data_IF_573598054190
#
_entry.id   IF_573598054190
#
_cell.length_a   1.000
_cell.length_b   1.000
_cell.length_c   1.000
_cell.angle_alpha   90.00
_cell.angle_beta   90.00
_cell.angle_gamma   90.00
#
_symmetry.space_group_name_H-M   'P 1'
#
loop_
_entity.id
_entity.type
_entity.pdbx_description
1 polymer ?
#
# COMPACT_ATOMS: atom_id res chain seq x y z
N UNK A 1 20.45 8.14 -24.68
CA UNK A 1 18.71 7.63 -25.40
C UNK A 1 18.59 6.60 -24.72
N UNK A 2 17.25 6.46 -24.58
CA UNK A 2 17.05 5.45 -23.28
C UNK A 2 17.28 3.70 -24.39
N UNK A 3 17.81 3.23 -23.49
CA UNK A 3 17.83 1.62 -23.86
C UNK A 3 17.06 0.66 -23.38
N UNK A 4 16.82 0.68 -21.73
CA UNK A 4 15.95 -0.17 -21.10
C UNK A 4 14.89 0.63 -20.20
N UNK A 5 13.71 0.18 -20.10
CA UNK A 5 12.82 0.82 -19.09
C UNK A 5 12.78 -0.54 -18.04
N UNK A 6 12.43 -0.48 -16.98
CA UNK A 6 11.99 -1.81 -16.38
C UNK A 6 11.45 -1.16 -15.15
N UNK A 7 10.22 -1.52 -15.00
CA UNK A 7 8.67 -1.39 -13.98
C UNK A 7 8.95 -2.39 -13.34
N UNK A 8 8.97 -2.36 -12.01
CA UNK A 8 9.30 -2.86 -10.55
C UNK A 8 7.87 -2.72 -9.58
N UNK A 9 7.10 -3.67 -9.58
CA UNK A 9 6.01 -3.17 -8.87
C UNK A 9 5.59 -4.10 -7.72
N UNK A 10 5.15 -4.00 -6.80
CA UNK A 10 4.85 -4.14 -5.49
C UNK A 10 3.31 -4.27 -4.62
N UNK A 11 2.61 -5.25 -4.30
CA UNK A 11 1.68 -5.02 -3.63
C UNK A 11 1.33 -5.66 -2.61
N UNK A 12 1.60 -4.85 -1.50
CA UNK A 12 1.31 -5.47 -0.30
C UNK A 12 0.14 -5.41 0.46
N UNK A 13 -0.68 -6.43 0.35
CA UNK A 13 -1.91 -6.81 0.95
C UNK A 13 -1.83 -7.03 2.44
N UNK A 14 -1.49 -8.12 3.02
CA UNK A 14 -0.86 -8.19 4.27
C UNK A 14 0.28 -9.00 4.08
N UNK A 15 1.27 -9.08 5.38
CA UNK A 15 2.09 -9.81 5.58
C UNK A 15 2.90 -10.92 4.86
N UNK A 16 1.81 -11.65 5.21
CA UNK A 16 1.96 -12.85 3.91
C UNK A 16 1.52 -12.69 3.32
N UNK A 17 1.05 -12.24 2.16
CA UNK A 17 -0.14 -11.93 1.12
C UNK A 17 0.91 -10.28 0.09
N UNK A 18 1.65 -10.99 -0.21
CA UNK A 18 2.74 -9.77 -1.26
C UNK A 18 2.74 -10.01 -2.43
N UNK A 19 2.99 -9.05 -3.39
CA UNK A 19 2.96 -9.58 -5.31
C UNK A 19 3.95 -9.12 -5.31
N UNK A 20 5.04 -9.40 -5.89
CA UNK A 20 5.85 -8.63 -6.74
C UNK A 20 6.02 -8.92 -8.06
N UNK A 21 5.77 -7.89 -9.24
CA UNK A 21 6.41 -8.05 -10.58
C UNK A 21 7.31 -7.34 -10.78
N UNK A 22 8.33 -7.49 -11.93
CA UNK A 22 9.20 -6.52 -12.93
C UNK A 22 8.89 -6.68 -14.32
N UNK A 23 8.42 -5.53 -14.76
CA UNK A 23 8.20 -5.57 -16.38
C UNK A 23 9.56 -4.98 -16.98
N UNK A 24 10.23 -5.26 -17.85
CA UNK A 24 11.26 -4.96 -18.81
C UNK A 24 10.89 -4.69 -20.47
N UNK A 25 11.22 -3.62 -20.75
CA UNK A 25 11.41 -2.93 -21.88
C UNK A 25 12.97 -2.75 -22.54
N UNK A 26 12.98 -4.21 -22.85
CA UNK A 26 14.76 -3.99 -23.61
C UNK A 26 14.54 -3.19 -25.24
N UNK A 27 15.01 -1.79 -25.23
CA UNK A 27 14.96 -1.08 -26.61
C UNK A 27 15.91 -1.70 -27.48
N UNK A 28 16.91 -2.06 -26.72
CA UNK A 28 18.61 -2.87 -27.66
C UNK A 28 18.17 -4.01 -28.07
N UNK A 29 18.02 -5.03 -27.33
CA UNK A 29 17.54 -6.33 -27.62
C UNK A 29 16.27 -6.35 -28.37
N UNK A 30 15.70 -5.43 -28.38
CA UNK A 30 13.76 -5.03 -29.13
C UNK A 30 13.05 -6.69 -28.10
N UNK A 31 13.08 -6.38 -27.45
CA UNK A 31 12.04 -7.72 -26.27
C UNK A 31 11.60 -6.65 -25.06
N UNK A 32 10.41 -7.12 -24.93
CA UNK A 32 10.07 -6.77 -23.59
C UNK A 32 9.02 -7.88 -22.72
N UNK A 33 9.43 -8.13 -21.35
CA UNK A 33 9.07 -9.45 -20.96
C UNK A 33 8.79 -9.32 -19.25
N UNK A 34 8.08 -10.19 -18.27
CA UNK A 34 8.46 -9.94 -17.26
C UNK A 34 9.79 -10.88 -16.92
N UNK A 35 10.26 -9.98 -15.66
CA UNK A 35 11.62 -10.76 -14.78
C UNK A 35 11.03 -11.71 -13.79
N UNK A 36 10.91 -12.94 -13.89
CA UNK A 36 10.36 -13.99 -13.53
C UNK A 36 11.90 -14.47 -12.34
N UNK A 37 12.31 -13.79 -11.94
CA UNK A 37 13.33 -14.55 -11.08
C UNK A 37 13.55 -13.05 -10.64
N UNK A 38 13.08 -12.53 -10.20
CA UNK A 38 12.41 -10.89 -9.11
C UNK A 38 11.51 -11.27 -8.51
N UNK A 39 10.85 -12.56 -9.21
CA UNK A 39 9.10 -12.57 -8.38
C UNK A 39 9.56 -13.28 -6.79
N UNK A 40 9.07 -12.66 -5.66
CA UNK A 40 8.67 -13.44 -4.68
C UNK A 40 7.62 -13.86 -4.67
N UNK A 41 7.09 -15.05 -5.09
CA UNK A 41 5.82 -15.78 -4.69
C UNK A 41 5.95 -16.36 -3.18
N UNK A 42 5.73 -16.07 -2.50
CA UNK A 42 5.15 -16.69 -1.47
C UNK A 42 4.16 -18.05 -1.61
N UNK A 43 4.59 -18.98 -2.14
CA UNK A 43 3.40 -20.19 -2.96
C UNK A 43 2.43 -20.56 -1.34
N UNK A 44 2.43 -19.54 -0.67
CA UNK A 44 1.53 -19.99 0.63
C UNK A 44 0.47 -18.71 0.92
N UNK A 45 -0.50 -19.23 -0.01
CA UNK A 45 -1.40 -18.59 0.48
C UNK A 45 -1.83 -19.15 2.01
N UNK A 46 -1.75 -18.29 2.54
CA UNK A 46 -2.18 -18.33 4.07
C UNK A 46 -3.60 -17.26 4.19
N UNK A 47 -4.42 -18.67 4.44
CA UNK A 47 -5.99 -18.04 4.59
C UNK A 47 -5.70 -17.67 6.30
N UNK A 48 -5.71 -16.39 6.79
CA UNK A 48 -5.67 -15.76 7.92
C UNK A 48 -6.72 -16.02 8.83
N UNK A 49 -8.08 -16.38 8.26
CA UNK A 49 -8.88 -16.53 8.97
C UNK A 49 -9.84 -17.00 7.73
N UNK A 50 -10.66 -18.23 7.86
CA UNK A 50 -11.66 -19.07 7.10
C UNK A 50 -12.97 -17.78 6.95
N UNK A 51 -13.49 -17.11 8.06
CA UNK A 51 -14.73 -16.18 7.87
C UNK A 51 -15.16 -15.29 7.30
N UNK A 52 -14.24 -14.45 6.33
CA UNK A 52 -14.02 -13.61 5.74
C UNK A 52 -14.09 -14.04 4.00
N UNK A 53 -14.47 -13.42 2.82
CA UNK A 53 -14.61 -13.13 1.68
C UNK A 53 -13.35 -12.33 1.78
N UNK A 54 -11.78 -12.32 1.49
CA UNK A 54 -10.81 -10.61 1.63
C UNK A 54 -10.85 -10.20 0.30
N UNK A 55 -11.69 -8.78 0.67
CA UNK A 55 -11.52 -7.82 -0.57
C UNK A 55 -10.46 -7.85 -1.43
N UNK A 56 -9.04 -7.74 -0.91
CA UNK A 56 -8.00 -8.24 -1.57
C UNK A 56 -8.04 -9.10 -2.57
N UNK A 57 -8.44 -9.97 -2.60
CA UNK A 57 -7.94 -11.46 -3.20
C UNK A 57 -8.40 -11.55 -4.26
N UNK A 58 -9.50 -11.18 -4.92
CA UNK A 58 -9.57 -10.92 -6.83
C UNK A 58 -8.62 -10.08 -7.11
N UNK A 59 -7.41 -8.99 -6.74
CA UNK A 59 -7.16 -8.72 -7.27
C UNK A 59 -5.40 -9.09 -7.24
N UNK A 60 -5.14 -10.13 -6.43
CA UNK A 60 -3.95 -10.72 -5.78
C UNK A 60 -4.04 -12.12 -7.24
N UNK A 61 -5.05 -12.19 -7.15
CA UNK A 61 -5.85 -13.51 -8.17
C UNK A 61 -5.98 -13.03 -9.76
N UNK A 62 -5.78 -11.79 -9.64
CA UNK A 62 -5.34 -11.07 -11.48
C UNK A 62 -3.94 -11.13 -11.63
N UNK A 63 -3.45 -10.10 -10.22
CA UNK A 63 -1.52 -9.87 -10.91
C UNK A 63 -1.40 -11.38 -10.86
N UNK A 64 -1.45 -11.94 -10.02
CA UNK A 64 -0.38 -13.47 -10.16
C UNK A 64 -1.21 -14.24 -11.57
N UNK A 65 -2.29 -13.99 -12.44
CA UNK A 65 -2.31 -14.77 -13.65
C UNK A 65 -2.14 -14.33 -14.46
N UNK A 66 -1.56 -12.49 -14.71
CA UNK A 66 -1.22 -11.95 -15.61
C UNK A 66 0.23 -12.04 -15.62
N UNK A 67 0.89 -12.44 -15.10
CA UNK A 67 2.75 -12.43 -15.05
C UNK A 67 2.36 -13.59 -15.83
N UNK A 68 3.76 -14.16 -17.18
CA UNK A 68 4.10 -15.19 -17.81
C UNK A 68 5.24 -15.38 -18.19
N UNK A 69 5.72 -15.91 -18.76
CA UNK A 69 7.37 -15.91 -19.37
C UNK A 69 7.32 -15.63 -21.03
N UNK A 70 5.91 -14.88 -21.40
CA UNK A 70 5.72 -14.85 -22.79
C UNK A 70 6.95 -13.55 -22.72
N UNK A 71 7.70 -13.99 -23.93
CA UNK A 71 8.57 -12.24 -24.55
C UNK A 71 8.13 -11.45 -25.83
N UNK A 72 8.05 -10.55 -26.05
CA UNK A 72 6.91 -9.62 -26.85
C UNK A 72 8.11 -9.02 -27.47
N UNK A 73 8.24 -9.63 -28.92
CA UNK A 73 9.64 -8.74 -29.79
C UNK A 73 9.09 -7.38 -30.11
N UNK A 74 10.07 -6.41 -30.10
CA UNK A 74 9.62 -5.40 -30.75
C UNK A 74 10.08 -5.11 -31.81
N UNK A 75 9.36 -4.22 -33.09
CA UNK A 75 9.88 -4.00 -34.48
C UNK A 75 10.61 -2.62 -33.78
N UNK A 76 11.33 -2.54 -35.02
CA UNK A 76 11.84 -0.89 -35.27
C UNK A 76 10.91 -0.07 -35.05
N UNK A 77 9.85 0.15 -35.46
CA UNK A 77 8.17 1.00 -35.31
C UNK A 77 7.84 0.93 -34.26
N UNK A 78 8.03 -0.54 -33.46
CA UNK A 78 7.62 -0.01 -31.58
C UNK A 78 8.24 0.64 -30.63
N UNK A 79 9.77 0.19 -31.38
CA UNK A 79 10.58 1.01 -30.87
C UNK A 79 10.84 2.27 -30.58
N UNK A 80 11.08 3.09 -32.13
CA UNK A 80 10.86 4.34 -32.39
C UNK A 80 9.47 4.97 -31.87
N UNK A 81 8.60 4.16 -31.42
CA UNK A 81 7.36 4.83 -31.12
C UNK A 81 7.48 4.75 -29.39
N UNK A 82 8.17 3.66 -28.75
CA UNK A 82 8.32 3.94 -27.26
C UNK A 82 9.42 5.38 -27.28
N UNK A 83 10.68 5.24 -28.10
CA UNK A 83 11.27 6.39 -27.53
C UNK A 83 10.91 7.51 -28.16
N UNK A 84 10.11 7.93 -28.59
CA UNK A 84 9.56 9.31 -29.07
C UNK A 84 7.76 9.28 -27.70
N UNK A 85 7.61 8.26 -27.66
CA UNK A 85 6.16 8.92 -26.42
C UNK A 85 6.59 8.93 -25.35
N UNK A 86 7.64 8.44 -24.97
CA UNK A 86 8.38 8.30 -23.55
C UNK A 86 8.57 9.90 -23.29
N UNK A 87 9.27 10.17 -24.17
CA UNK A 87 9.79 11.76 -24.32
C UNK A 87 8.89 12.63 -24.25
N UNK A 88 7.79 12.49 -25.11
CA UNK A 88 6.82 13.41 -25.33
C UNK A 88 6.02 13.75 -24.08
N UNK A 89 5.54 12.39 -23.47
CA UNK A 89 5.41 12.18 -21.90
C UNK A 89 5.68 13.43 -21.21
N UNK A 90 6.83 13.51 -20.66
CA UNK A 90 7.73 14.20 -19.41
C UNK A 90 7.65 13.44 -18.52
N UNK A 91 7.05 12.20 -18.37
CA UNK A 91 6.82 11.72 -17.13
C UNK A 91 7.13 12.15 -16.07
N UNK A 92 8.36 12.44 -15.68
CA UNK A 92 8.86 12.72 -14.92
C UNK A 92 9.62 14.10 -14.56
N UNK A 93 9.16 15.14 -15.28
CA UNK A 93 10.13 16.69 -15.67
C UNK A 93 9.81 17.36 -14.03
N UNK A 94 7.99 17.18 -13.37
CA UNK A 94 7.76 17.63 -12.52
C UNK A 94 7.80 16.75 -11.23
N UNK A 95 8.05 15.20 -11.04
CA UNK A 95 7.70 14.74 -10.46
C UNK A 95 8.94 14.39 -9.63
N UNK A 96 8.64 14.45 -7.99
CA UNK A 96 9.76 14.10 -7.20
C UNK A 96 9.40 13.00 -6.47
N UNK A 97 10.70 11.84 -6.56
CA UNK A 97 10.91 10.80 -6.31
C UNK A 97 11.11 10.38 -5.06
N UNK A 98 9.78 9.49 -4.31
CA UNK A 98 9.58 9.32 -2.97
C UNK A 98 11.35 8.65 -2.83
N UNK A 99 11.67 8.97 -1.13
CA UNK A 99 13.29 8.71 -1.09
C UNK A 99 13.07 6.88 0.08
N UNK A 100 14.18 6.50 -0.89
CA UNK A 100 14.14 4.99 -0.42
C UNK A 100 14.61 4.42 1.39
N UNK A 101 14.78 5.34 2.03
CA UNK A 101 15.69 5.38 3.41
C UNK A 101 15.06 5.00 4.67
N UNK A 102 13.43 5.25 4.26
CA UNK A 102 12.60 5.16 5.15
C UNK A 102 11.38 4.44 5.57
N UNK A 103 11.13 3.81 4.12
CA UNK A 103 9.72 3.95 3.75
C UNK A 103 9.65 2.30 3.92
N UNK A 104 10.64 1.64 4.65
CA UNK A 104 10.87 0.13 4.56
C UNK A 104 9.64 -0.21 6.03
N UNK A 105 9.36 0.99 7.00
CA UNK A 105 8.91 0.76 8.34
C UNK A 105 7.56 1.12 8.06
N UNK A 106 6.75 2.03 6.78
CA UNK A 106 5.54 2.10 6.34
C UNK A 106 4.79 1.93 5.24
N UNK A 107 4.27 0.55 5.02
CA UNK A 107 4.42 0.97 3.57
C UNK A 107 2.67 1.05 3.04
N UNK A 108 2.02 1.50 1.98
CA UNK A 108 0.88 1.42 1.27
C UNK A 108 0.62 0.08 0.73
N UNK A 109 -0.56 -0.19 0.23
CA UNK A 109 -0.94 -1.47 -0.14
C UNK A 109 -0.68 -1.48 -1.96
N UNK A 110 0.02 -0.49 -2.23
CA UNK A 110 1.21 -0.79 -3.64
C UNK A 110 2.26 0.56 -4.09
N UNK A 111 3.41 0.24 -4.21
CA UNK A 111 4.76 1.01 -4.83
C UNK A 111 5.29 0.25 -6.18
N UNK A 112 5.35 1.11 -7.06
CA UNK A 112 6.35 0.50 -8.01
C UNK A 112 7.74 1.94 -8.22
N UNK A 113 8.82 0.90 -8.60
CA UNK A 113 9.81 1.57 -9.20
C UNK A 113 9.79 1.86 -10.59
N UNK A 114 10.26 3.17 -11.33
CA UNK A 114 10.74 2.97 -12.84
C UNK A 114 12.14 3.25 -12.73
N UNK A 115 12.82 2.60 -13.49
CA UNK A 115 14.26 2.31 -13.48
C UNK A 115 14.39 2.46 -15.03
N UNK A 116 15.09 4.00 -15.21
CA UNK A 116 15.54 4.53 -17.12
C UNK A 116 16.82 4.12 -17.06
N UNK A 117 17.33 3.30 -18.18
CA UNK A 117 18.63 2.87 -18.07
C UNK A 117 18.81 4.03 -19.77
N UNK A 118 19.94 4.45 -19.72
CA UNK A 118 20.40 5.51 -20.61
C UNK A 118 22.17 4.77 -21.23
N UNK A 119 22.51 5.00 -22.34
CA UNK A 119 24.06 5.22 -22.58
C UNK A 119 24.73 5.75 -21.72
N UNK A 120 25.15 5.19 -20.55
CA UNK A 120 26.60 5.81 -19.95
C UNK A 120 25.74 5.95 -18.55
N UNK A 121 24.21 6.51 -18.30
CA UNK A 121 23.59 7.25 -17.13
C UNK A 121 22.60 5.66 -16.87
N UNK A 122 21.85 6.01 -15.53
CA UNK A 122 20.83 5.31 -15.02
C UNK A 122 20.06 6.33 -13.68
N UNK A 123 18.74 6.13 -13.87
CA UNK A 123 17.98 7.28 -13.67
C UNK A 123 16.69 5.88 -12.82
N UNK A 124 16.51 6.17 -11.28
CA UNK A 124 15.43 5.68 -10.69
C UNK A 124 14.52 6.96 -10.14
N UNK A 125 13.04 5.86 -10.34
CA UNK A 125 12.39 7.09 -9.79
C UNK A 125 11.08 5.97 -9.02
N UNK A 126 10.82 6.21 -7.29
CA UNK A 126 9.92 5.49 -6.95
C UNK A 126 8.88 6.16 -6.63
N UNK A 127 7.80 5.43 -6.74
CA UNK A 127 6.48 5.73 -6.94
C UNK A 127 5.21 4.93 -5.64
N UNK A 128 5.03 5.82 -4.57
CA UNK A 128 3.81 4.78 -3.70
C UNK A 128 2.94 5.65 -3.85
N UNK A 129 2.87 6.75 -3.03
CA UNK A 129 1.83 7.61 -2.45
C UNK A 129 1.54 9.00 -3.60
N UNK A 130 2.55 9.33 -4.33
CA UNK A 130 2.60 10.58 -5.25
C UNK A 130 2.38 9.51 -6.69
N UNK A 131 2.06 9.56 -7.59
CA UNK A 131 2.14 9.49 -9.05
C UNK A 131 2.21 10.46 -10.10
N UNK A 132 2.97 10.62 -10.94
CA UNK A 132 3.19 11.19 -11.88
C UNK A 132 2.02 11.67 -12.75
N UNK A 133 1.35 13.25 -13.09
CA UNK A 133 0.66 13.26 -13.62
C UNK A 133 -0.06 12.60 -14.72
N UNK A 134 1.09 12.11 -15.78
CA UNK A 134 0.45 11.36 -16.74
C UNK A 134 0.97 10.20 -17.00
N UNK A 135 0.88 9.73 -15.84
CA UNK A 135 0.86 8.19 -15.65
C UNK A 135 -0.29 7.15 -15.99
N UNK A 136 -1.40 7.69 -16.46
CA UNK A 136 -2.25 7.01 -16.94
C UNK A 136 -1.92 6.66 -18.61
N UNK A 137 -2.11 8.06 -19.14
CA UNK A 137 -1.28 8.01 -20.63
C UNK A 137 0.39 6.99 -20.60
N UNK A 138 0.30 6.83 -19.61
CA UNK A 138 1.98 5.95 -20.12
C UNK A 138 1.19 4.37 -19.78
N UNK A 139 0.21 4.03 -18.95
CA UNK A 139 -0.24 3.24 -18.72
C UNK A 139 -0.74 2.72 -20.34
N UNK A 140 -1.96 3.43 -20.65
CA UNK A 140 -2.66 3.56 -21.69
C UNK A 140 -1.08 3.48 -23.23
N UNK A 141 0.06 3.94 -23.36
CA UNK A 141 0.68 3.57 -24.43
C UNK A 141 1.32 2.15 -24.27
N UNK A 142 1.72 1.73 -23.17
CA UNK A 142 1.86 0.65 -22.84
C UNK A 142 0.84 -0.43 -22.98
N UNK A 143 -0.78 -0.30 -22.70
CA UNK A 143 -1.29 -0.93 -23.37
C UNK A 143 -1.51 -1.35 -24.65
N UNK A 144 -1.41 -0.12 -25.55
CA UNK A 144 -1.22 -0.15 -26.92
C UNK A 144 -0.32 -0.99 -27.24
N UNK A 145 0.93 -0.66 -26.73
CA UNK A 145 2.05 -2.01 -27.59
C UNK A 145 1.68 -3.29 -27.02
N UNK A 146 1.42 -3.74 -25.46
CA UNK A 146 1.31 -5.28 -25.27
C UNK A 146 0.09 -5.56 -25.53
N UNK A 147 -0.66 -5.00 -25.53
CA UNK A 147 -2.52 -5.43 -25.07
C UNK A 147 -2.58 -6.05 -24.08
N UNK A 148 -2.02 -5.59 -22.87
CA UNK A 148 -2.42 -5.62 -21.48
C UNK A 148 -2.09 -4.69 -20.35
N UNK A 149 -2.94 -4.48 -19.32
CA UNK A 149 -2.35 -3.18 -18.83
C UNK A 149 -1.10 -4.02 -17.44
N UNK A 150 0.13 -3.25 -17.60
CA UNK A 150 1.47 -3.33 -17.52
C UNK A 150 1.52 -2.52 -16.12
N UNK A 151 0.87 -2.02 -15.79
CA UNK A 151 1.06 -0.82 -14.60
C UNK A 151 0.13 -1.11 -13.61
N UNK A 152 -0.59 -1.78 -13.93
CA UNK A 152 -1.91 -2.54 -13.09
C UNK A 152 -3.35 -1.68 -12.89
N UNK A 153 -2.98 -0.47 -13.67
CA UNK A 153 -4.28 0.60 -13.47
C UNK A 153 -5.31 0.05 -13.16
N UNK A 154 -6.23 -0.90 -13.73
CA UNK A 154 -7.23 -1.21 -13.47
C UNK A 154 -7.75 -1.82 -11.96
N UNK A 155 -6.08 -2.27 -11.05
CA UNK A 155 -6.23 -2.98 -10.51
C UNK A 155 -5.98 -1.66 -8.96
N UNK A 156 -5.60 -0.48 -9.63
CA UNK A 156 -5.23 0.18 -8.66
C UNK A 156 -6.71 1.00 -8.72
N UNK A 157 -7.64 0.84 -9.64
CA UNK A 157 -8.85 1.97 -9.27
C UNK A 157 -9.70 0.98 -8.17
N UNK A 158 -8.98 0.25 -7.23
CA UNK A 158 -9.85 -0.77 -5.81
C UNK A 158 -8.63 -0.39 -5.34
N UNK A 159 -7.96 0.52 -5.23
CA UNK A 159 -6.57 0.34 -4.14
C UNK A 159 -7.24 2.24 -3.66
N UNK A 160 -6.84 2.60 -2.57
CA UNK A 160 -6.78 3.86 -2.10
C UNK A 160 -6.12 4.71 -2.55
N UNK A 161 -5.40 5.23 -3.59
CA UNK A 161 -4.55 6.15 -4.27
C UNK A 161 -4.72 7.38 -4.66
N UNK A 162 -3.71 8.59 -4.49
CA UNK A 162 -4.20 9.61 -5.24
C UNK A 162 -4.61 9.77 -6.48
N UNK A 163 -3.81 8.62 -7.22
CA UNK A 163 -4.25 8.64 -8.77
C UNK A 163 -5.64 8.52 -8.76
N UNK A 164 -6.40 7.39 -8.27
CA UNK A 164 -7.87 7.65 -8.70
C UNK A 164 -8.81 8.08 -7.10
N UNK A 165 -8.28 8.28 -6.07
CA UNK A 165 -9.29 9.06 -5.17
C UNK A 165 -8.41 10.53 -4.47
N UNK A 166 -8.88 11.38 -3.75
CA UNK A 166 -9.17 12.67 -2.91
C UNK A 166 -9.22 11.92 -1.73
N UNK A 167 -7.64 11.96 -0.73
CA UNK A 167 -7.52 11.61 0.58
C UNK A 167 -7.24 13.16 1.51
N UNK A 168 -8.50 12.54 2.31
CA UNK A 168 -8.54 13.89 3.10
C UNK A 168 -9.08 13.62 5.05
N UNK A 169 -8.46 14.21 5.43
CA UNK A 169 -8.72 14.05 7.26
C UNK A 169 -9.80 13.83 7.55
N UNK A 170 -10.90 13.77 7.03
CA UNK A 170 -12.03 13.20 7.09
C UNK A 170 -12.89 12.14 5.96
N UNK A 171 -12.07 11.56 5.70
CA UNK A 171 -11.95 10.66 4.56
C UNK A 171 -11.49 10.31 3.83
N UNK A 172 -12.08 9.01 3.06
CA UNK A 172 -11.51 9.01 1.01
C UNK A 172 -13.05 9.66 0.68
N UNK A 173 -12.47 10.16 -0.89
CA UNK A 173 -13.85 10.79 -1.46
C UNK A 173 -13.02 10.38 -2.97
N UNK A 174 -13.88 9.89 -3.68
CA UNK A 174 -14.22 9.83 -5.61
C UNK A 174 -12.99 10.71 -6.14
N UNK A 175 -12.83 11.03 -7.21
CA UNK A 175 -12.32 12.11 -7.99
C UNK A 175 -14.15 13.54 -8.23
N UNK A 176 -14.49 12.88 -8.17
CA UNK A 176 -15.73 14.03 -7.89
C UNK A 176 -16.44 14.83 -6.60
N UNK A 177 -15.17 14.36 -5.71
CA UNK A 177 -15.88 14.51 -4.20
C UNK A 177 -16.65 13.96 -3.88
N UNK A 178 -16.96 12.43 -3.99
CA UNK A 178 -17.87 11.97 -3.13
C UNK A 178 -17.71 11.16 -2.09
N UNK A 179 -17.85 11.01 -0.76
CA UNK A 179 -17.36 10.48 0.12
C UNK A 179 -17.72 8.92 0.16
N UNK A 180 -16.28 8.42 0.03
CA UNK A 180 -16.57 6.94 0.50
C UNK A 180 -17.27 6.08 1.56
N UNK A 181 -18.18 5.30 1.49
CA UNK A 181 -18.84 4.62 2.61
C UNK A 181 -18.03 3.40 3.24
N UNK A 182 -17.75 3.29 4.29
CA UNK A 182 -16.32 2.45 5.29
C UNK A 182 -17.47 1.57 5.36
N UNK A 183 -17.20 -0.02 4.71
CA UNK A 183 -18.23 -0.98 4.98
C UNK A 183 -17.35 -2.05 6.10
N UNK A 184 -15.91 -1.65 6.28
CA UNK A 184 -15.30 -2.57 6.97
C UNK A 184 -13.92 -2.27 7.59
N UNK A 185 -13.79 -2.31 8.78
CA UNK A 185 -12.49 -2.23 9.32
C UNK A 185 -11.72 -3.67 9.85
N UNK A 186 -9.98 -3.78 10.03
CA UNK A 186 -9.55 -5.64 10.17
C UNK A 186 -8.28 -4.16 10.57
N UNK A 187 -7.84 -4.68 11.52
CA UNK A 187 -6.95 -4.47 12.48
C UNK A 187 -6.28 -5.69 12.56
N UNK A 188 -4.84 -6.03 11.91
CA UNK A 188 -4.34 -7.19 12.30
C UNK A 188 -2.94 -6.70 13.21
N UNK A 189 -2.27 -7.75 13.60
CA UNK A 189 -0.58 -7.41 14.59
C UNK A 189 0.36 -9.06 14.45
N UNK A 190 1.47 -8.63 14.23
CA UNK A 190 2.27 -9.97 14.16
C UNK A 190 3.73 -9.59 14.68
N UNK A 191 4.12 -10.70 15.43
CA UNK A 191 5.31 -10.94 15.96
C UNK A 191 5.96 -10.82 14.97
N UNK A 192 7.49 -10.18 14.73
CA UNK A 192 8.34 -10.63 13.63
C UNK A 192 8.96 -11.94 14.09
N UNK A 193 9.19 -12.24 15.19
CA UNK A 193 9.41 -13.77 15.65
C UNK A 193 9.49 -14.43 16.26
N UNK A 194 8.93 -15.78 16.50
CA UNK A 194 9.18 -16.74 15.55
C UNK A 194 8.55 -16.13 14.34
N UNK A 195 7.97 -16.91 13.33
CA UNK A 195 7.58 -16.41 11.91
C UNK A 195 5.77 -17.42 12.26
N UNK A 196 5.72 -17.07 13.37
CA UNK A 196 4.00 -17.56 13.92
C UNK A 196 2.77 -16.91 13.84
N UNK A 197 1.78 -17.63 13.82
CA UNK A 197 0.62 -17.38 13.36
C UNK A 197 0.19 -15.99 13.79
N UNK A 198 -0.49 -15.27 12.78
CA UNK A 198 -0.90 -13.79 13.51
C UNK A 198 -1.74 -13.73 14.59
N UNK A 199 -1.70 -13.36 15.43
CA UNK A 199 -2.85 -12.67 16.75
C UNK A 199 -3.56 -12.25 15.63
N UNK A 200 -5.34 -12.77 16.36
CA UNK A 200 -6.13 -12.65 15.54
C UNK A 200 -6.53 -11.44 15.37
N UNK A 201 -6.91 -11.16 13.94
CA UNK A 201 -7.37 -9.98 13.60
C UNK A 201 -7.95 -9.80 13.89
N UNK A 202 -8.80 -8.26 14.69
CA UNK A 202 -9.82 -7.33 14.90
C UNK A 202 -10.56 -7.19 13.37
N UNK A 203 -11.96 -7.57 13.16
CA UNK A 203 -12.54 -7.26 12.17
C UNK A 203 -13.89 -6.61 12.62
N UNK A 204 -14.01 -5.29 12.06
CA UNK A 204 -15.44 -4.46 12.53
C UNK A 204 -16.23 -4.75 11.21
N UNK A 205 -17.18 -5.54 11.36
CA UNK A 205 -18.08 -5.51 10.03
C UNK A 205 -19.07 -4.42 10.33
N UNK A 206 -19.10 -2.75 9.99
CA UNK A 206 -19.61 -1.90 10.10
C UNK A 206 -21.55 -2.00 9.22
N UNK A 207 -21.50 -2.83 8.07
CA UNK A 207 -22.82 -3.37 7.34
C UNK A 207 -23.63 -3.83 8.71
N UNK A 208 -23.22 -5.14 9.51
CA UNK A 208 -23.47 -6.12 10.78
C UNK A 208 -23.42 -5.84 11.55
N UNK A 209 -22.83 -4.37 11.94
CA UNK A 209 -22.66 -4.03 12.92
C UNK A 209 -21.98 -5.03 14.66
N UNK A 210 -20.93 -6.04 13.43
CA UNK A 210 -20.42 -7.13 14.49
C UNK A 210 -18.95 -7.04 14.60
N UNK A 211 -18.29 -7.30 15.62
CA UNK A 211 -16.77 -7.42 15.85
C UNK A 211 -16.57 -9.05 15.93
N UNK A 212 -15.63 -9.43 15.41
CA UNK A 212 -15.13 -10.43 15.19
C UNK A 212 -13.45 -10.60 15.27
N UNK A 213 -13.41 -11.35 16.03
CA UNK A 213 -11.45 -11.79 16.35
C UNK A 213 -10.92 -11.70 17.75
N UNK A 214 -12.01 -10.94 18.70
CA UNK A 214 -11.71 -11.25 20.24
C UNK A 214 -12.88 -10.94 20.94
N UNK A 215 -13.25 -11.82 21.77
CA UNK A 215 -14.71 -11.72 22.50
C UNK A 215 -15.59 -11.37 21.84
N UNK A 216 -16.52 -11.64 21.32
CA UNK A 216 -17.72 -11.45 20.23
C UNK A 216 -18.50 -10.25 21.20
N UNK A 217 -18.38 -8.90 20.89
CA UNK A 217 -19.37 -8.23 21.29
C UNK A 217 -20.27 -7.52 20.51
N UNK A 218 -21.86 -7.86 21.08
CA UNK A 218 -22.50 -7.11 19.80
C UNK A 218 -23.30 -5.67 20.08
N UNK A 219 -22.24 -4.78 20.74
CA UNK A 219 -22.90 -3.55 20.45
C UNK A 219 -21.90 -2.57 20.91
N UNK A 220 -21.29 -1.82 19.42
CA UNK A 220 -20.31 -0.56 19.41
C UNK A 220 -21.07 0.30 18.77
N UNK A 221 -20.94 1.32 18.99
CA UNK A 221 -21.52 2.62 18.09
C UNK A 221 -20.67 2.71 17.44
N UNK A 222 -20.38 2.54 15.98
CA UNK A 222 -19.75 2.66 14.92
C UNK A 222 -19.71 4.04 14.60
N UNK A 223 -20.25 5.24 15.00
CA UNK A 223 -20.36 6.55 14.59
C UNK A 223 -18.83 7.16 15.48
N UNK A 224 -19.46 6.18 17.17
CA UNK A 224 -17.65 6.99 17.71
C UNK A 224 -16.41 6.08 17.16
N UNK A 225 -16.36 4.90 16.53
CA UNK A 225 -15.30 4.47 16.19
C UNK A 225 -14.86 5.44 14.95
N UNK A 226 -15.84 6.20 13.85
CA UNK A 226 -15.70 6.83 12.49
C UNK A 226 -15.24 8.06 12.72
N UNK A 227 -15.92 8.84 14.28
CA UNK A 227 -15.17 10.09 14.52
C UNK A 227 -13.76 9.58 14.63
N UNK A 228 -13.18 8.76 15.76
CA UNK A 228 -11.99 8.13 16.07
C UNK A 228 -11.16 8.07 15.25
N UNK A 229 -11.55 7.17 14.45
CA UNK A 229 -10.03 7.72 12.78
C UNK A 229 -10.42 8.90 12.36
N UNK A 230 -11.25 10.03 12.01
CA UNK A 230 -11.10 11.27 11.76
C UNK A 230 -10.06 12.12 12.44
N UNK A 231 -10.80 11.75 13.84
CA UNK A 231 -10.16 12.88 15.02
C UNK A 231 -8.64 12.20 15.24
N UNK A 232 -8.11 11.03 14.47
CA UNK A 232 -6.89 11.03 14.79
C UNK A 232 -6.24 11.61 13.40
N UNK A 233 -7.02 11.53 12.67
CA UNK A 233 -6.60 11.74 11.05
C UNK A 233 -5.50 10.65 9.63
N UNK A 234 -6.51 9.11 10.79
CA UNK A 234 -6.39 8.33 10.19
C UNK A 234 -6.15 7.80 8.95
N UNK A 235 -6.93 8.69 7.93
CA UNK A 235 -6.55 8.49 6.39
C UNK A 235 -5.23 8.88 6.15
N UNK A 236 -4.58 10.01 7.31
CA UNK A 236 -3.84 10.80 6.38
C UNK A 236 -2.37 10.04 6.78
N UNK A 237 -2.37 8.68 7.44
CA UNK A 237 -0.97 8.44 8.29
C UNK A 237 -0.21 7.92 7.13
N UNK A 238 -0.52 7.68 5.78
CA UNK A 238 0.65 7.56 4.77
C UNK A 238 1.40 8.83 4.24
N UNK A 239 0.69 9.76 5.19
CA UNK A 239 1.81 11.25 4.17
C UNK A 239 2.60 11.36 5.53
N UNK A 240 3.86 12.15 5.13
CA UNK A 240 5.41 12.63 5.95
C UNK A 240 4.45 13.59 7.33
N UNK A 241 3.28 14.54 7.03
CA UNK A 241 2.69 14.93 8.18
C UNK A 241 2.29 14.40 9.26
N UNK A 242 1.87 12.66 9.40
CA UNK A 242 1.50 12.14 10.06
C UNK A 242 3.21 10.71 10.53
N UNK A 243 3.84 11.13 9.88
CA UNK A 243 5.02 10.69 10.36
C UNK A 243 6.38 11.29 10.82
N UNK A 244 6.34 12.10 11.64
CA UNK A 244 7.82 13.34 11.74
C UNK A 244 8.80 12.43 12.83
N UNK A 245 7.49 11.56 13.81
CA UNK A 245 8.68 10.81 14.79
C UNK A 245 9.56 10.07 14.50
N UNK A 246 8.98 9.35 12.87
CA UNK A 246 9.85 8.51 12.40
C UNK A 246 11.23 8.82 11.38
N UNK A 247 11.49 10.21 11.11
CA UNK A 247 12.71 11.05 10.73
C UNK A 247 13.87 10.62 11.83
N UNK A 248 13.36 10.91 13.11
CA UNK A 248 14.22 10.86 14.24
C UNK A 248 14.31 9.41 15.18
N UNK A 249 13.76 8.95 14.44
CA UNK A 249 13.93 7.33 14.79
C UNK A 249 14.26 6.09 14.42
N UNK A 250 15.31 6.23 14.46
CA UNK A 250 16.11 4.84 13.38
C UNK A 250 16.51 3.90 14.37
N UNK A 251 15.17 2.93 14.88
CA UNK A 251 14.97 1.59 15.72
C UNK A 251 15.43 0.48 14.30
N UNK A 252 16.76 -0.40 14.94
CA UNK A 252 17.01 -1.34 13.49
C UNK A 252 16.93 -2.86 14.66
N UNK A 253 15.44 -2.50 15.52
CA UNK A 253 15.18 -3.54 15.98
C UNK A 253 14.36 -4.74 15.09
N UNK A 254 15.34 -6.14 15.18
CA UNK A 254 15.11 -7.34 14.38
C UNK A 254 13.60 -7.97 15.01
N UNK A 255 13.55 -7.98 16.30
CA UNK A 255 12.48 -8.79 17.01
C UNK A 255 11.48 -7.51 17.51
N UNK A 256 10.61 -7.20 16.69
CA UNK A 256 9.45 -6.09 17.26
C UNK A 256 7.85 -6.35 16.55
N UNK A 257 7.63 -5.36 15.97
CA UNK A 257 6.32 -5.76 15.84
C UNK A 257 5.70 -5.35 14.37
N UNK A 258 5.25 -6.45 13.77
CA UNK A 258 4.61 -6.12 12.22
C UNK A 258 2.92 -5.49 12.45
N UNK A 259 2.43 -4.49 11.59
CA UNK A 259 0.85 -4.42 11.59
C UNK A 259 0.12 -4.03 10.80
N UNK A 260 -0.77 -3.96 10.53
CA UNK A 260 -1.66 -3.77 9.30
C UNK A 260 -2.98 -2.89 9.91
N UNK A 261 -3.44 -1.45 9.22
CA UNK A 261 -4.97 -1.55 9.29
C UNK A 261 -5.26 -1.49 7.72
N UNK A 262 -6.57 -2.18 7.42
CA UNK A 262 -7.37 -2.81 6.33
C UNK A 262 -8.99 -1.70 6.97
N UNK A 263 -9.00 -0.70 5.84
CA UNK A 263 -10.19 0.02 5.80
C UNK A 263 -10.76 -0.47 4.30
N UNK A 264 -11.68 -1.11 4.03
CA UNK A 264 -12.81 -1.02 3.40
C UNK A 264 -14.45 -0.44 2.95
N UNK A 265 -13.79 -0.07 1.80
CA UNK A 265 -15.08 0.92 1.29
C UNK A 265 -15.81 0.33 0.60
N UNK A 266 -17.39 0.98 0.19
CA UNK A 266 -18.09 0.59 -0.92
C UNK A 266 -17.39 0.41 -2.42
N UNK A 267 -18.17 -0.48 -3.24
CA UNK A 267 -17.51 -0.96 -4.82
C UNK A 267 -16.55 -1.91 -3.45
N UNK A 268 -15.63 -2.80 -3.04
CA UNK A 268 -14.29 -3.26 -2.44
C UNK A 268 -13.68 -2.37 -2.95
N UNK A 269 -13.31 -1.42 -2.49
CA UNK A 269 -12.26 -0.43 -2.77
C UNK A 269 -11.57 -0.43 -1.39
N UNK A 270 -10.12 -0.82 -1.34
CA UNK A 270 -9.40 -1.12 -0.13
C UNK A 270 -8.26 0.47 0.17
N UNK A 271 -8.33 0.17 1.28
CA UNK A 271 -7.18 1.13 1.82
C UNK A 271 -6.71 0.71 2.86
N UNK A 272 -5.04 -0.55 2.53
CA UNK A 272 -4.45 -0.72 3.50
C UNK A 272 -2.96 0.14 4.02
N UNK A 273 -2.36 -0.10 5.10
CA UNK A 273 -1.68 0.66 5.73
C UNK A 273 -1.07 -0.25 6.50
N UNK A 274 0.22 -0.80 6.76
CA UNK A 274 0.99 -1.75 6.99
C UNK A 274 2.40 -0.97 7.63
N UNK A 275 3.00 -1.36 9.03
CA UNK A 275 4.01 -1.13 9.70
C UNK A 275 5.00 -1.79 10.19
N UNK A 276 6.01 -1.92 9.57
CA UNK A 276 7.27 -2.92 10.75
C UNK A 276 8.00 -2.10 11.25
N UNK A 277 7.97 -2.29 12.71
CA UNK A 277 8.70 -1.44 13.86
C UNK A 277 8.28 -0.03 13.64
N UNK A 278 7.43 0.29 13.29
CA UNK A 278 6.60 1.45 13.30
C UNK A 278 5.24 2.08 13.26
N UNK A 279 4.95 3.46 14.29
CA UNK A 279 3.41 3.75 14.03
C UNK A 279 3.36 4.75 13.10
N UNK A 280 2.30 5.02 12.82
CA UNK A 280 1.89 6.77 12.84
C UNK A 280 1.81 7.60 14.20
N UNK A 281 2.34 8.37 13.69
CA UNK A 281 2.15 9.67 15.01
C UNK A 281 1.19 9.96 16.19
N UNK A 282 -0.26 9.67 15.77
CA UNK A 282 -0.88 9.56 16.47
C UNK A 282 -1.71 8.25 17.05
N UNK A 283 -0.58 7.20 16.46
CA UNK A 283 -1.30 6.11 16.37
C UNK A 283 -1.80 5.51 18.10
N UNK A 284 -0.86 5.47 18.71
CA UNK A 284 -1.50 5.41 20.18
C UNK A 284 -2.15 5.85 20.96
N UNK A 285 -2.98 7.25 20.92
CA UNK A 285 -3.80 8.35 20.66
C UNK A 285 -5.17 7.76 20.86
N UNK A 286 -5.31 7.08 19.12
CA UNK A 286 -6.46 6.34 18.82
C UNK A 286 -6.31 4.95 19.52
N UNK A 287 -5.38 4.19 19.70
CA UNK A 287 -5.46 3.11 20.17
C UNK A 287 -6.02 3.09 21.63
N UNK A 288 -5.48 4.14 22.77
CA UNK A 288 -5.75 4.32 23.96
C UNK A 288 -7.78 4.70 23.78
N UNK A 289 -7.71 5.65 22.64
CA UNK A 289 -9.58 6.23 23.22
C UNK A 289 -10.03 4.86 22.56
N UNK A 290 -9.74 3.73 21.46
CA UNK A 290 -9.97 2.42 21.24
C UNK A 290 -10.34 1.94 22.17
N UNK A 291 -9.51 1.27 23.12
CA UNK A 291 -9.31 0.50 24.39
C UNK A 291 -10.23 1.26 25.27
N UNK A 292 -10.33 2.24 25.45
CA UNK A 292 -11.48 3.33 26.59
C UNK A 292 -12.62 2.86 25.86
N UNK A 293 -13.31 3.09 24.74
CA UNK A 293 -14.40 2.90 24.09
C UNK A 293 -14.95 1.14 24.17
N UNK A 294 -14.05 0.20 23.87
CA UNK A 294 -14.56 -0.91 23.71
C UNK A 294 -14.09 -1.66 25.13
N UNK A 295 -13.05 -0.95 25.92
CA UNK A 295 -12.45 -1.95 27.07
C UNK A 295 -11.57 -3.30 26.82
N UNK A 296 -11.68 -3.76 25.61
CA UNK A 296 -10.40 -3.86 24.75
C UNK A 296 -9.52 -3.41 24.20
N UNK A 297 -8.06 -4.42 24.36
CA UNK A 297 -6.67 -3.63 23.34
C UNK A 297 -6.80 -4.35 22.13
N UNK A 298 -8.09 -3.86 21.14
CA UNK A 298 -7.90 -3.83 20.07
C UNK A 298 -7.12 -3.70 19.23
N UNK A 299 -5.92 -2.88 19.26
CA UNK A 299 -4.85 -2.47 18.62
C UNK A 299 -3.77 -2.76 18.93
N UNK A 300 -3.61 -3.63 20.16
CA UNK A 300 -2.56 -4.12 20.68
C UNK A 300 -1.74 -3.81 21.07
N UNK A 301 -1.82 -2.75 22.26
CA UNK A 301 -1.16 -1.55 22.72
C UNK A 301 0.02 -2.59 23.46
N UNK A 302 -0.54 -3.45 24.42
CA UNK A 302 0.14 -4.24 25.30
C UNK A 302 1.68 -5.03 24.60
N UNK A 303 1.72 -4.98 23.16
CA UNK A 303 2.63 -6.11 22.57
C UNK A 303 3.40 -5.07 22.17
N UNK A 304 3.16 -3.90 22.61
CA UNK A 304 4.41 -2.96 22.12
C UNK A 304 5.20 -2.62 23.41
N UNK A 305 6.75 -2.63 23.40
CA UNK A 305 7.78 -2.42 24.39
C UNK A 305 7.17 -1.07 24.98
N UNK A 306 7.55 -0.65 26.60
CA UNK A 306 6.81 0.19 27.04
C UNK A 306 7.86 1.63 26.82
N UNK A 307 9.03 1.27 26.52
CA UNK A 307 9.93 2.70 26.01
C UNK A 307 9.25 3.26 24.74
N UNK A 308 9.47 2.45 24.13
CA UNK A 308 8.58 2.94 22.30
C UNK A 308 7.16 3.48 22.53
N UNK A 309 6.32 3.16 23.61
CA UNK A 309 5.42 3.34 23.91
C UNK A 309 5.41 4.88 24.19
N UNK A 310 6.35 5.06 25.27
CA UNK A 310 6.61 6.55 25.93
C UNK A 310 6.88 7.49 25.17
N UNK A 311 8.08 7.20 23.80
CA UNK A 311 8.39 8.02 22.80
C UNK A 311 7.11 8.01 21.87
N UNK A 312 6.29 7.60 21.70
CA UNK A 312 5.10 7.41 20.93
C UNK A 312 4.33 8.16 21.42
N UNK A 313 3.87 8.09 22.27
CA UNK A 313 3.27 8.79 23.09
C UNK A 313 3.42 10.58 23.17
N UNK A 314 4.03 11.15 22.85
CA UNK A 314 5.13 12.47 23.02
C UNK A 314 4.95 12.96 21.79
N UNK A 315 4.88 12.16 20.57
CA UNK A 315 4.64 12.70 19.79
C UNK A 315 3.10 12.96 18.90
N UNK A 316 2.85 11.97 19.48
CA UNK A 316 0.96 12.05 19.07
C UNK A 316 0.03 13.13 19.86
N UNK A 317 0.95 13.67 21.18
CA UNK A 317 0.61 14.58 21.88
C UNK A 317 0.59 16.33 21.37
N UNK A 318 1.71 16.19 20.63
CA UNK A 318 2.72 17.19 20.10
C UNK A 318 1.03 17.21 18.11
N UNK A 319 1.43 16.58 17.99
CA UNK A 319 0.39 16.53 16.58
C UNK A 319 -0.95 16.81 16.62
N UNK A 320 -1.37 16.67 18.23
CA UNK A 320 -3.03 16.91 18.45
C UNK A 320 -3.14 18.30 18.97
N UNK A 321 -1.80 18.83 19.58
CA UNK A 321 -2.08 20.25 20.20
C UNK A 321 -2.24 21.65 18.82
#
# INVERSE_FOLDING_TARGET
MLEKIEIIQRFNFKKLNKHYDCFIIDLVRGNAYFNINEMIYPDRFFETNYLASYPWSPILNDLKKRVSSKIHHLDEKSIDYIQKKFADLKLFNDFESESFSYFEKLENVYSCNINLYFSGDYQEYCIKNNFPENWIEFGEMLFNLFNFDVLNISNLEKIVTNLFFNIQHDGVYDKKNNRLELTSIEFGHYEVYPYDTPHPSVMVDVENREITGYYEKEDIDLTVLYNLLEKYGVYEWIFESYQNKSKNHDSPVLDGYDWYLELVFNNSIIWNILGHNEYPDTYLCLAYDVKKLTGLDLLEIESIPQEEIELFNNYGKEKLL
#
